data_IF_809261668183
#
_entry.id   IF_809261668183
#
_cell.length_a   1.000
_cell.length_b   1.000
_cell.length_c   1.000
_cell.angle_alpha   90.00
_cell.angle_beta   90.00
_cell.angle_gamma   90.00
#
_symmetry.space_group_name_H-M   'P 1'
#
loop_
_entity.id
_entity.type
_entity.pdbx_description
1 polymer ?
#
# COMPACT_ATOMS: atom_id res chain seq x y z
N UNK A 1 -17.64 0.73 -4.57
CA UNK A 1 -16.84 0.38 -3.60
C UNK A 1 -16.15 1.33 -3.28
N UNK A 2 -16.39 1.44 -1.76
CA UNK A 2 -15.46 2.71 -1.18
C UNK A 2 -14.44 3.33 -0.90
N UNK A 3 -13.51 3.74 -0.27
CA UNK A 3 -12.34 3.92 -0.63
C UNK A 3 -11.66 2.77 0.72
N UNK A 4 -12.21 2.41 2.00
CA UNK A 4 -12.03 2.00 2.66
C UNK A 4 -11.88 0.35 2.16
N UNK A 5 -12.89 0.15 1.32
CA UNK A 5 -13.02 -1.43 0.79
C UNK A 5 -10.97 -1.54 -0.36
N UNK A 6 -11.63 -0.50 -1.11
CA UNK A 6 -10.44 -0.10 -2.02
C UNK A 6 -8.90 -0.58 -1.06
N UNK A 7 -8.96 0.26 0.24
CA UNK A 7 -7.23 0.10 0.55
C UNK A 7 -7.21 -1.42 0.73
N UNK A 8 -8.31 -1.95 1.45
CA UNK A 8 -8.16 -3.43 2.17
C UNK A 8 -7.80 -4.02 0.85
N UNK A 9 -8.49 -4.09 -0.08
CA UNK A 9 -8.31 -4.96 -1.37
C UNK A 9 -6.86 -4.69 -1.96
N UNK A 10 -5.94 -3.94 -1.87
CA UNK A 10 -4.84 -3.38 -2.06
C UNK A 10 -3.69 -3.82 -0.95
N UNK A 11 -4.60 -3.79 0.07
CA UNK A 11 -3.55 -4.30 1.50
C UNK A 11 -3.76 -5.92 0.99
N UNK A 12 -4.48 -6.37 0.74
CA UNK A 12 -4.77 -8.04 0.35
C UNK A 12 -3.90 -8.35 -0.99
N UNK A 13 -3.47 -7.63 -2.14
CA UNK A 13 -2.75 -7.55 -3.11
C UNK A 13 -1.30 -7.89 -2.68
N UNK A 14 -0.97 -6.83 -1.75
CA UNK A 14 0.09 -6.98 -1.20
C UNK A 14 0.82 -8.14 -0.33
N UNK A 15 -0.55 -8.55 0.37
CA UNK A 15 0.13 -9.53 1.13
C UNK A 15 0.01 -11.00 0.25
N UNK A 16 -0.53 -11.38 -0.61
CA UNK A 16 -0.51 -12.11 -2.07
C UNK A 16 1.11 -12.22 -2.48
N UNK A 17 1.87 -11.43 -2.07
CA UNK A 17 3.29 -11.66 -2.37
C UNK A 17 3.96 -11.14 -1.22
N UNK A 18 3.27 -11.59 -0.51
CA UNK A 18 4.52 -11.81 0.83
C UNK A 18 4.68 -10.42 1.36
N UNK A 19 4.56 -8.75 1.21
CA UNK A 19 4.47 -7.93 1.26
C UNK A 19 4.87 -7.90 3.16
N UNK A 20 5.47 -7.43 3.59
CA UNK A 20 5.87 -7.59 5.39
C UNK A 20 5.32 -6.04 5.61
N UNK A 21 5.05 -6.23 7.05
CA UNK A 21 4.36 -4.67 7.53
C UNK A 21 3.42 -4.06 6.89
N UNK A 22 2.22 -4.34 6.64
CA UNK A 22 1.39 -3.72 5.78
C UNK A 22 0.64 -2.85 7.06
N UNK A 23 0.67 -1.80 6.37
CA UNK A 23 -0.38 -0.66 7.26
C UNK A 23 -1.64 -0.19 6.15
N UNK A 24 -2.72 0.09 6.75
CA UNK A 24 -4.27 0.97 6.31
C UNK A 24 -4.20 2.20 7.21
N UNK A 25 -3.74 3.30 6.55
CA UNK A 25 -3.73 4.75 7.45
C UNK A 25 -4.77 5.33 6.89
N UNK A 26 -5.84 5.86 8.02
CA UNK A 26 -7.26 6.63 7.01
C UNK A 26 -6.33 8.00 7.04
N UNK A 27 -6.58 8.61 6.23
CA UNK A 27 -5.98 9.97 6.29
C UNK A 27 -6.75 11.33 6.05
N UNK A 28 -8.20 10.84 5.67
CA UNK A 28 -9.48 11.60 4.89
C UNK A 28 -9.57 13.08 5.85
N UNK A 29 -9.50 12.23 7.35
CA UNK A 29 -9.24 13.92 8.48
C UNK A 29 -8.17 14.87 8.82
N UNK A 30 -7.10 14.68 7.98
CA UNK A 30 -5.91 15.26 8.50
C UNK A 30 -5.06 15.36 6.76
N UNK A 31 -5.82 15.03 5.65
CA UNK A 31 -5.11 15.40 4.46
C UNK A 31 -6.52 15.48 3.35
N UNK A 32 -5.98 16.33 2.52
CA UNK A 32 -7.44 16.56 1.17
C UNK A 32 -6.49 15.22 0.20
N UNK A 33 -5.20 15.38 0.33
CA UNK A 33 -4.60 14.69 -1.03
C UNK A 33 -5.36 13.06 -1.06
N UNK A 34 -5.83 12.17 -0.30
CA UNK A 34 -5.77 11.14 -0.15
C UNK A 34 -7.47 10.39 1.04
N UNK A 35 -7.96 9.43 0.91
CA UNK A 35 -8.77 8.89 1.92
C UNK A 35 -7.89 8.30 2.64
N UNK A 36 -6.92 6.91 2.31
CA UNK A 36 -6.40 6.56 2.86
C UNK A 36 -5.13 5.55 1.73
N UNK A 37 -4.35 5.32 2.95
CA UNK A 37 -2.61 4.67 2.44
C UNK A 37 -3.01 3.68 2.84
N UNK A 38 -1.89 3.02 1.82
CA UNK A 38 -1.27 1.39 2.58
C UNK A 38 -0.28 1.78 1.99
N UNK A 39 0.15 0.87 2.69
CA UNK A 39 2.21 0.95 2.95
C UNK A 39 2.31 -0.42 3.13
N UNK A 40 3.56 -0.52 3.12
CA UNK A 40 4.11 -1.94 2.62
C UNK A 40 5.50 -1.91 2.23
N UNK A 41 5.78 -3.25 2.67
CA UNK A 41 7.28 -3.45 2.83
C UNK A 41 7.28 -4.76 1.91
N UNK A 42 8.60 -4.42 1.37
CA UNK A 42 9.50 -5.51 0.27
C UNK A 42 10.83 -5.50 0.51
N UNK A 43 11.34 -6.77 0.06
CA UNK A 43 12.29 -6.84 0.90
C UNK A 43 13.86 -6.56 -0.07
N UNK A 44 13.27 -6.63 -1.13
CA UNK A 44 14.45 -6.42 -2.40
C UNK A 44 13.20 -5.95 -3.64
N UNK A 45 14.26 -5.30 -4.53
CA UNK A 45 13.92 -4.59 -5.56
C UNK A 45 12.51 -5.49 -6.36
N UNK A 46 12.93 -6.95 -6.49
CA UNK A 46 11.95 -7.65 -7.37
C UNK A 46 11.12 -7.62 -6.64
N UNK A 47 10.58 -7.68 -5.15
CA UNK A 47 9.78 -8.11 -4.15
C UNK A 47 8.76 -6.88 -4.51
N UNK A 48 9.73 -5.61 -4.36
CA UNK A 48 8.57 -4.36 -4.49
C UNK A 48 7.93 -4.41 -5.97
N UNK A 49 8.51 -4.34 -6.86
CA UNK A 49 7.80 -4.74 -8.31
C UNK A 49 6.57 -5.50 -8.34
N UNK A 50 7.22 -6.29 -7.87
CA UNK A 50 6.08 -8.12 -7.82
C UNK A 50 4.90 -7.23 -7.21
N UNK A 51 4.73 -6.35 -5.66
CA UNK A 51 3.98 -6.46 -4.99
C UNK A 51 3.24 -5.20 -5.36
N UNK A 52 3.91 -4.35 -6.13
CA UNK A 52 3.10 -2.96 -6.89
C UNK A 52 2.59 -3.48 -8.26
N UNK A 53 2.99 -4.65 -8.82
CA UNK A 53 2.00 -5.26 -9.90
C UNK A 53 1.17 -5.97 -9.19
N UNK A 54 0.99 -6.68 -8.27
CA UNK A 54 -0.20 -7.32 -7.76
C UNK A 54 -1.27 -5.88 -7.28
N UNK A 55 -0.98 -5.34 -6.89
CA UNK A 55 -1.79 -4.21 -6.53
C UNK A 55 -2.41 -3.58 -7.76
N UNK A 56 -1.47 -3.85 -8.68
CA UNK A 56 -2.37 -2.53 -10.40
C UNK A 56 -2.91 -4.18 -10.80
N UNK A 57 -2.42 -5.28 -10.80
CA UNK A 57 -3.54 -6.13 -11.54
C UNK A 57 -5.04 -6.19 -10.59
N UNK A 58 -4.47 -6.81 -9.55
CA UNK A 58 -6.11 -6.65 -7.96
C UNK A 58 -6.65 -5.78 -8.31
N UNK A 59 -6.49 -4.86 -8.38
CA UNK A 59 -7.23 -3.44 -8.48
C UNK A 59 -8.18 -3.19 -10.05
N UNK A 60 -6.96 -3.77 -10.67
CA UNK A 60 -7.96 -3.67 -12.42
C UNK A 60 -8.93 -4.48 -13.03
N UNK A 61 -8.77 -5.68 -12.36
CA UNK A 61 -9.73 -7.20 -12.29
C UNK A 61 -10.55 -6.82 -11.52
N UNK A 62 -10.49 -6.30 -10.27
CA UNK A 62 -11.57 -6.79 -9.50
C UNK A 62 -12.68 -5.09 -9.62
N UNK A 63 -12.42 -4.61 -9.82
CA UNK A 63 -12.80 -2.97 -9.48
C UNK A 63 -12.56 -2.11 -10.53
N UNK A 64 -11.63 -2.17 -12.10
CA UNK A 64 -11.62 -1.90 -13.19
C UNK A 64 -10.87 -0.48 -13.06
N UNK A 65 -9.99 -0.27 -11.59
CA UNK A 65 -9.63 1.26 -11.54
C UNK A 65 -8.14 0.77 -12.22
N UNK A 66 -7.44 1.76 -12.66
CA UNK A 66 -5.99 2.19 -13.03
C UNK A 66 -5.55 3.48 -12.56
N UNK A 67 -3.90 2.99 -11.50
CA UNK A 67 -3.94 4.27 -11.34
C UNK A 67 -3.76 5.74 -11.96
N UNK A 68 -3.94 6.69 -11.56
CA UNK A 68 -4.07 7.98 -11.91
C UNK A 68 -2.46 8.22 -12.02
N UNK A 69 -1.56 7.88 -11.44
CA UNK A 69 0.01 8.43 -11.73
C UNK A 69 0.89 6.96 -10.51
N UNK A 70 2.09 6.49 -10.80
CA UNK A 70 2.75 5.87 -10.77
C UNK A 70 4.35 6.02 -10.80
N UNK A 71 5.16 5.82 -9.58
CA UNK A 71 6.47 6.33 -9.38
C UNK A 71 6.78 5.11 -9.13
N UNK A 72 8.59 5.19 -9.01
CA UNK A 72 9.47 4.67 -8.47
C UNK A 72 9.25 3.06 -8.69
N UNK A 73 8.40 2.45 -9.91
CA UNK A 73 8.47 0.97 -10.09
C UNK A 73 9.78 0.14 -10.06
N UNK A 74 9.97 0.89 -11.28
CA UNK A 74 11.70 0.57 -12.18
C UNK A 74 12.30 0.31 -10.84
N UNK A 75 12.66 1.32 -10.11
CA UNK A 75 13.96 0.93 -9.29
C UNK A 75 13.64 0.19 -8.17
N UNK A 76 12.20 -0.27 -7.84
CA UNK A 76 11.90 -1.15 -6.81
C UNK A 76 12.30 -0.66 -5.31
N UNK A 77 12.81 0.99 -5.28
CA UNK A 77 13.03 1.15 -3.91
C UNK A 77 11.72 1.67 -3.19
N UNK A 78 11.07 2.19 -3.98
CA UNK A 78 9.60 2.81 -3.13
C UNK A 78 8.99 2.91 -4.43
N UNK A 79 8.17 2.09 -4.55
CA UNK A 79 7.20 2.26 -5.28
C UNK A 79 5.69 2.89 -5.22
N UNK A 80 5.18 3.87 -5.47
CA UNK A 80 4.20 4.64 -5.32
C UNK A 80 3.10 4.38 -6.45
N UNK A 81 1.35 4.12 -5.95
CA UNK A 81 0.69 3.69 -6.77
C UNK A 81 -0.43 4.79 -6.49
N UNK A 82 -0.99 5.52 -6.75
CA UNK A 82 -1.91 7.19 -6.87
C UNK A 82 -3.22 6.63 -7.69
N UNK A 83 -4.63 6.12 -6.94
CA UNK A 83 -5.49 5.94 -7.60
C UNK A 83 -6.72 7.12 -6.64
N UNK A 84 -6.36 8.36 -6.40
CA UNK A 84 -6.82 9.28 -6.11
C UNK A 84 -7.46 9.34 -4.84
N UNK A 85 -7.95 8.51 -4.08
CA UNK A 85 -8.68 8.32 -3.07
C UNK A 85 -7.76 7.54 -2.28
N UNK A 86 -6.93 6.66 -2.81
CA UNK A 86 -6.03 5.98 -2.81
C UNK A 86 -4.93 6.09 -2.73
N UNK A 87 -3.66 6.25 -2.04
CA UNK A 87 -2.24 6.19 -2.05
C UNK A 87 -1.85 4.89 -1.72
N UNK A 88 -0.94 3.66 -2.53
CA UNK A 88 -0.56 2.66 -2.16
C UNK A 88 1.40 2.95 -2.12
N UNK A 89 2.24 2.92 -1.00
CA UNK A 89 3.43 3.13 -0.75
C UNK A 89 4.19 1.70 -0.80
N UNK A 90 5.21 1.53 -1.38
CA UNK A 90 5.77 -0.32 -1.64
C UNK A 90 7.20 0.15 -1.55
N UNK A 91 7.57 0.14 -0.18
CA UNK A 91 9.07 0.66 0.01
C UNK A 91 10.07 -0.50 0.62
N UNK A 92 11.10 -0.78 0.75
CA UNK A 92 12.44 -1.52 1.10
C UNK A 92 12.32 -1.20 2.38
N UNK A 93 12.92 -1.80 3.52
CA UNK A 93 12.78 -1.52 4.66
C UNK A 93 13.94 -0.26 5.32
N UNK A 94 14.71 -0.68 4.44
CA UNK A 94 15.94 0.87 4.75
C UNK A 94 15.09 2.42 4.01
N UNK A 95 14.43 2.06 2.84
CA UNK A 95 13.17 3.68 2.84
C UNK A 95 12.53 4.12 3.57
N UNK A 96 11.90 2.46 4.21
CA UNK A 96 10.47 2.99 4.96
C UNK A 96 10.96 3.89 6.60
N UNK A 97 12.61 3.09 6.67
CA UNK A 97 12.97 3.41 8.42
C UNK A 97 13.36 4.63 8.23
N UNK A 98 13.75 4.97 7.02
CA UNK A 98 14.27 6.69 6.71
C UNK A 98 13.61 7.36 6.74
N UNK A 99 12.45 7.51 6.13
CA UNK A 99 11.48 8.74 5.90
C UNK A 99 10.44 8.53 7.00
N UNK A 100 9.95 7.22 7.43
CA UNK A 100 9.15 7.39 8.54
C UNK A 100 7.79 7.54 8.25
N UNK A 101 7.35 7.11 6.94
CA UNK A 101 5.93 7.64 6.97
C UNK A 101 4.70 7.10 7.66
N UNK A 102 5.10 6.44 8.48
CA UNK A 102 4.14 6.41 9.84
C UNK A 102 3.92 7.42 10.89
N UNK A 103 5.07 7.76 10.98
CA UNK A 103 5.05 9.34 11.78
C UNK A 103 4.97 10.65 10.74
N UNK A 104 4.73 10.70 9.64
CA UNK A 104 4.68 11.45 8.74
C UNK A 104 2.69 11.58 8.75
N UNK A 105 2.33 10.54 9.07
CA UNK A 105 0.97 10.60 8.93
C UNK A 105 0.35 9.87 10.52
N UNK A 106 1.07 10.38 11.63
CA UNK A 106 0.96 10.11 12.89
C UNK A 106 -0.52 10.24 13.28
N UNK A 107 -1.27 11.44 12.98
CA UNK A 107 -2.53 12.25 13.14
C UNK A 107 -3.90 10.88 12.53
N UNK A 108 -3.59 10.36 11.55
CA UNK A 108 -4.52 9.09 10.97
C UNK A 108 -4.50 8.24 11.37
N UNK A 109 -5.79 7.45 11.19
CA UNK A 109 -6.18 6.10 12.05
C UNK A 109 -5.38 4.86 11.37
N UNK A 110 -4.64 4.13 12.03
CA UNK A 110 -4.00 3.69 11.51
C UNK A 110 -4.00 1.61 11.80
N UNK A 111 -3.88 1.11 10.98
CA UNK A 111 -4.14 -0.42 11.68
C UNK A 111 -3.44 -1.24 10.51
N UNK A 112 -3.00 -2.44 11.39
CA UNK A 112 -1.72 -2.89 10.53
C UNK A 112 -3.09 -4.14 9.27
N UNK A 113 -3.06 -4.54 8.46
CA UNK A 113 -3.44 -5.48 8.12
C UNK A 113 -2.26 -7.02 8.37
N UNK A 114 -3.70 -7.64 8.85
CA UNK A 114 -3.17 -8.71 9.15
C UNK A 114 -3.08 -10.22 8.36
N UNK A 115 -2.45 -11.02 7.86
CA UNK A 115 -2.61 -11.91 6.98
C UNK A 115 -3.74 -12.97 7.41
N UNK A 116 -4.28 -13.89 6.42
CA UNK A 116 -5.28 -14.28 6.40
C UNK A 116 -4.86 -16.28 7.57
N UNK A 117 -3.67 -15.59 7.19
CA UNK A 117 -2.57 -17.45 7.13
C UNK A 117 -2.10 -17.52 8.39
N UNK A 118 -1.96 -16.05 9.29
CA UNK A 118 -1.53 -15.70 10.67
C UNK A 118 -2.37 -15.90 11.82
N UNK A 119 -3.67 -16.12 11.32
CA UNK A 119 -4.93 -15.72 12.39
C UNK A 119 -4.92 -16.87 12.94
N UNK A 120 -5.30 -18.32 12.15
CA UNK A 120 -5.19 -19.49 12.98
C UNK A 120 -4.17 -20.55 13.80
N UNK A 121 -3.60 -19.56 13.94
CA UNK A 121 -2.38 -20.16 15.04
C UNK A 121 -2.22 -19.78 16.10
#
# INVERSE_FOLDING_TARGET
>A
MDSEQLAELAAEACDDRKAVDIQLIRVDEVSSLADWLVIAGGQSDVQVRAIARSVEDRLEEEVQRLPLRKEGINEGRWALLDYGELIVHVLQPGERSYYDLEAFWSHGQRRPHLASKTTED
#
